data_IF_919669518862
#
_entry.id   IF_919669518862
#
_cell.length_a   1.000
_cell.length_b   1.000
_cell.length_c   1.000
_cell.angle_alpha   90.00
_cell.angle_beta   90.00
_cell.angle_gamma   90.00
#
_symmetry.space_group_name_H-M   'P 1'
#
loop_
_entity.id
_entity.type
_entity.pdbx_description
1 polymer ?
#
# COMPACT_ATOMS: atom_id res chain seq x y z
N UNK A 1 7.35 22.73 -10.13
CA UNK A 1 7.52 21.72 -9.17
C UNK A 1 6.52 20.49 -9.05
N UNK A 2 7.53 18.90 -9.31
CA UNK A 2 6.46 18.10 -8.98
C UNK A 2 6.00 18.14 -7.59
N UNK A 3 4.73 16.70 -7.92
CA UNK A 3 4.43 16.70 -6.92
C UNK A 3 4.75 15.53 -6.22
N UNK A 4 4.49 15.31 -4.39
CA UNK A 4 4.86 13.99 -4.12
C UNK A 4 3.64 13.63 -3.44
N UNK A 5 3.20 12.62 -2.98
CA UNK A 5 2.26 12.05 -2.23
C UNK A 5 2.48 10.91 -0.89
N UNK A 6 2.26 11.21 0.01
CA UNK A 6 2.65 10.55 0.83
C UNK A 6 1.56 9.41 1.66
N UNK A 7 1.54 8.13 0.79
CA UNK A 7 1.17 6.82 1.46
C UNK A 7 1.44 6.56 2.77
N UNK A 8 0.65 6.49 3.72
CA UNK A 8 0.59 5.29 4.73
C UNK A 8 -0.09 4.30 5.00
N UNK A 9 0.60 3.43 4.96
CA UNK A 9 -0.49 1.77 4.68
C UNK A 9 -0.81 0.79 6.47
N UNK A 10 -1.90 0.50 6.20
CA UNK A 10 -2.70 0.18 7.24
C UNK A 10 -2.65 -1.22 7.27
N UNK A 11 -1.95 -2.01 8.55
CA UNK A 11 -2.34 -3.39 8.07
C UNK A 11 -3.57 -3.93 8.75
N UNK A 12 -4.08 -4.40 8.34
CA UNK A 12 -5.66 -5.42 8.69
C UNK A 12 -5.43 -5.61 10.08
N UNK A 13 -6.72 -5.61 10.56
CA UNK A 13 -6.34 -6.35 12.46
C UNK A 13 -6.38 -7.54 12.33
N UNK A 14 -5.95 -8.40 12.48
CA UNK A 14 -4.95 -9.91 12.81
C UNK A 14 -6.26 -10.26 13.84
N UNK A 15 -7.09 -11.62 13.05
CA UNK A 15 -7.79 -12.21 13.73
C UNK A 15 -6.47 -13.38 14.87
N UNK A 16 -5.59 -13.14 14.86
CA UNK A 16 -4.66 -13.87 16.08
C UNK A 16 -4.15 -13.36 17.19
N UNK A 17 -4.51 -13.40 18.19
CA UNK A 17 -4.02 -13.36 19.66
C UNK A 17 -3.20 -14.33 20.09
N UNK A 18 -1.92 -14.11 20.84
CA UNK A 18 -0.94 -15.22 21.69
C UNK A 18 -1.81 -16.04 22.74
N UNK A 19 -1.65 -17.29 23.25
CA UNK A 19 -2.05 -17.75 24.26
C UNK A 19 -2.15 -16.61 25.46
N UNK A 20 -1.46 -15.57 25.44
CA UNK A 20 -1.35 -14.44 26.46
C UNK A 20 -2.01 -13.29 26.34
N UNK A 21 -2.77 -12.99 25.32
CA UNK A 21 -3.51 -12.06 24.97
C UNK A 21 -2.76 -10.99 24.52
N UNK A 22 -1.40 -10.95 24.34
CA UNK A 22 -0.44 -10.08 23.49
C UNK A 22 -1.09 -10.45 21.85
N UNK A 23 -0.83 -9.29 21.29
CA UNK A 23 -0.50 -9.13 19.94
C UNK A 23 0.66 -9.35 19.36
N UNK A 24 0.52 -10.85 18.65
CA UNK A 24 2.03 -11.11 18.03
C UNK A 24 1.06 -10.40 16.84
N UNK A 25 2.34 -9.52 15.87
CA UNK A 25 1.84 -9.34 15.05
C UNK A 25 2.34 -10.43 13.54
N UNK A 26 1.34 -10.47 12.95
CA UNK A 26 1.68 -11.37 11.70
C UNK A 26 2.60 -11.33 10.91
N UNK A 27 3.61 -9.69 11.48
CA UNK A 27 4.61 -9.49 10.69
C UNK A 27 6.15 -10.06 11.16
N UNK A 28 5.94 -10.91 12.54
CA UNK A 28 7.22 -11.01 12.71
C UNK A 28 6.91 -12.70 12.62
N UNK A 29 5.88 -13.71 11.52
CA UNK A 29 5.61 -14.73 11.26
C UNK A 29 5.47 -14.79 9.48
N UNK A 30 5.65 -14.12 9.08
CA UNK A 30 5.42 -13.67 7.73
C UNK A 30 6.23 -12.66 7.37
N UNK A 31 7.20 -12.61 6.10
CA UNK A 31 7.56 -11.05 5.95
C UNK A 31 6.13 -10.70 5.01
N UNK A 32 5.37 -10.00 5.36
CA UNK A 32 4.44 -8.93 4.95
C UNK A 32 5.42 -7.86 3.98
N UNK A 33 4.62 -7.94 2.50
CA UNK A 33 5.28 -7.29 1.61
C UNK A 33 4.02 -6.33 1.35
N UNK A 34 4.14 -4.91 1.41
CA UNK A 34 2.87 -4.14 1.01
C UNK A 34 3.04 -4.17 -0.62
N UNK A 35 2.55 -3.96 -1.46
CA UNK A 35 2.52 -2.97 -3.45
C UNK A 35 1.77 -2.19 -2.98
N UNK A 36 2.14 -1.33 -3.37
CA UNK A 36 1.26 0.28 -3.96
C UNK A 36 1.25 0.10 -5.21
N UNK A 37 0.12 0.69 -5.79
CA UNK A 37 0.07 1.24 -7.14
C UNK A 37 -0.77 2.13 -7.24
N UNK A 38 -0.48 2.88 -7.74
CA UNK A 38 -0.71 4.57 -8.51
C UNK A 38 -1.57 4.55 -9.74
N UNK A 39 -3.02 5.04 -9.66
CA UNK A 39 -3.70 4.49 -11.02
C UNK A 39 -3.35 6.61 -11.36
N UNK A 40 -3.24 6.92 -12.57
CA UNK A 40 -3.77 8.33 -13.34
C UNK A 40 -4.81 8.29 -13.51
N UNK A 41 -5.91 9.08 -13.49
CA UNK A 41 -6.85 8.85 -13.75
C UNK A 41 -7.35 9.59 -15.03
N UNK A 42 -6.69 10.64 -15.95
CA UNK A 42 -6.30 10.44 -16.85
C UNK A 42 -6.02 9.66 -17.93
N UNK A 43 -4.53 8.85 -17.44
CA UNK A 43 -4.57 7.99 -18.35
C UNK A 43 -4.95 6.34 -18.44
N UNK A 44 -5.67 6.31 -17.57
CA UNK A 44 -6.49 4.61 -17.01
C UNK A 44 -5.11 3.99 -16.56
N UNK A 45 -4.20 4.36 -16.37
CA UNK A 45 -2.61 3.25 -16.38
C UNK A 45 -1.73 3.44 -14.69
N UNK A 46 -2.51 1.89 -14.71
CA UNK A 46 -2.39 1.36 -13.04
C UNK A 46 -0.80 1.00 -13.16
N UNK A 47 0.03 1.28 -12.06
CA UNK A 47 1.71 1.50 -12.00
C UNK A 47 1.63 0.94 -10.59
N UNK A 48 2.73 0.00 -10.45
CA UNK A 48 3.38 -0.41 -9.55
C UNK A 48 4.44 0.55 -9.07
N UNK A 49 4.35 1.33 -8.11
CA UNK A 49 5.27 2.38 -7.68
C UNK A 49 6.31 2.37 -6.27
N UNK A 50 5.78 0.51 -5.77
CA UNK A 50 6.31 0.58 -4.53
C UNK A 50 5.97 -1.00 -3.84
N UNK A 51 7.21 -1.98 -3.67
CA UNK A 51 7.34 -3.05 -2.70
C UNK A 51 8.23 -3.34 -2.00
N UNK A 52 7.80 -3.31 -0.45
CA UNK A 52 8.41 -3.74 0.28
C UNK A 52 7.93 -3.33 2.00
N UNK A 53 8.43 -4.10 2.88
CA UNK A 53 7.73 -3.71 4.17
C UNK A 53 7.55 -2.72 4.70
N UNK A 54 7.86 -1.73 4.54
CA UNK A 54 7.82 -0.55 5.08
C UNK A 54 6.27 0.47 4.99
N UNK A 55 5.76 0.82 5.66
CA UNK A 55 4.21 0.97 6.22
C UNK A 55 4.48 2.52 5.57
N UNK A 56 4.89 3.59 5.12
CA UNK A 56 5.07 4.92 4.85
C UNK A 56 6.27 4.94 3.51
N UNK A 57 5.37 5.16 2.75
CA UNK A 57 5.73 5.49 1.02
C UNK A 57 6.17 6.71 0.75
N UNK A 58 6.88 7.44 0.41
CA UNK A 58 6.47 8.73 -0.41
C UNK A 58 6.93 8.51 -2.17
N UNK A 59 5.75 8.59 -2.73
CA UNK A 59 5.57 8.75 -4.49
C UNK A 59 5.94 9.96 -5.08
N UNK A 60 7.25 10.10 -5.31
CA UNK A 60 7.87 11.66 -6.35
C UNK A 60 7.35 11.17 -7.53
N UNK A 61 7.41 12.36 -7.96
CA UNK A 61 7.29 12.77 -9.23
C UNK A 61 6.35 12.74 -10.24
N UNK A 62 4.90 13.48 -9.26
CA UNK A 62 3.48 13.25 -10.07
C UNK A 62 3.49 14.44 -10.58
N UNK A 63 2.83 14.53 -11.86
CA UNK A 63 2.67 15.72 -12.51
C UNK A 63 1.82 16.34 -11.64
N UNK A 64 1.64 17.66 -11.18
CA UNK A 64 0.96 18.91 -10.92
C UNK A 64 -0.22 18.66 -12.12
N UNK A 65 -1.95 19.26 -11.24
CA UNK A 65 -2.70 19.51 -11.63
C UNK A 65 -3.35 18.16 -12.21
N UNK A 66 -3.01 17.02 -11.87
CA UNK A 66 -3.61 15.24 -12.21
C UNK A 66 -4.13 14.62 -11.17
N UNK A 67 -5.28 13.98 -11.55
CA UNK A 67 -5.71 13.45 -10.21
C UNK A 67 -5.17 11.90 -10.56
N UNK A 68 -4.67 11.44 -8.74
CA UNK A 68 -4.31 9.98 -8.84
C UNK A 68 -5.16 9.49 -7.62
N UNK A 69 -5.23 7.90 -8.55
CA UNK A 69 -5.60 7.32 -7.09
C UNK A 69 -4.71 6.23 -6.67
N UNK A 70 -4.73 5.82 -5.42
CA UNK A 70 -4.04 4.83 -4.54
C UNK A 70 -4.80 3.81 -4.49
N UNK A 71 -4.22 2.43 -4.50
CA UNK A 71 -4.52 1.29 -4.08
C UNK A 71 -3.19 0.35 -3.54
N UNK A 72 -3.58 -0.66 -2.76
CA UNK A 72 -2.36 -0.75 -1.77
C UNK A 72 -2.64 -2.57 -1.59
N UNK A 73 -2.43 -3.39 -2.13
CA UNK A 73 -1.83 -4.85 -0.92
C UNK A 73 -1.40 -5.70 -0.62
N UNK A 74 -1.03 -6.56 0.23
CA UNK A 74 -0.18 -7.29 1.38
C UNK A 74 0.56 -8.80 0.34
N UNK A 75 1.44 -9.01 0.31
CA UNK A 75 1.89 -10.07 -0.78
C UNK A 75 2.42 -10.10 0.13
N UNK A 76 2.50 -11.88 0.07
CA UNK A 76 3.38 -12.89 0.89
C UNK A 76 4.56 -13.84 0.12
N UNK A 77 5.33 -13.72 0.00
CA UNK A 77 6.19 -14.58 -0.61
C UNK A 77 6.36 -15.82 -0.38
N UNK A 78 6.54 -16.18 0.60
CA UNK A 78 6.77 -17.54 0.79
C UNK A 78 5.61 -18.67 0.55
N UNK A 79 4.59 -18.09 0.68
CA UNK A 79 2.93 -18.77 0.51
C UNK A 79 2.45 -18.21 -1.11
N UNK A 80 3.36 -17.19 -1.88
CA UNK A 80 2.52 -16.51 -3.00
C UNK A 80 1.13 -16.27 -3.03
N UNK A 81 0.83 -15.67 -2.25
CA UNK A 81 -0.67 -15.23 -1.86
C UNK A 81 -0.56 -13.97 -1.66
N UNK A 82 -1.75 -13.34 -2.07
CA UNK A 82 -2.19 -11.73 -1.75
C UNK A 82 -3.19 -11.59 -1.18
N UNK A 83 -3.49 -10.33 -0.90
CA UNK A 83 -4.95 -10.14 -0.03
C UNK A 83 -5.50 -9.42 -1.29
N UNK A 84 -7.05 -9.24 -0.51
CA UNK A 84 -7.70 -8.40 -1.79
C UNK A 84 -7.51 -6.83 -1.52
N UNK A 85 -7.25 -6.15 -2.53
CA UNK A 85 -6.48 -4.44 -2.73
C UNK A 85 -7.34 -3.95 -1.80
N UNK A 86 -7.22 -2.65 -1.56
CA UNK A 86 -7.74 -1.71 -0.20
C UNK A 86 -8.52 -1.16 -1.16
N UNK A 87 -9.60 -0.67 -0.60
CA UNK A 87 -10.52 0.53 -1.41
C UNK A 87 -9.36 1.61 -1.69
N UNK A 88 -9.71 2.18 -2.83
CA UNK A 88 -9.33 3.34 -3.69
C UNK A 88 -9.55 4.49 -2.67
N UNK A 89 -8.29 5.49 -3.00
CA UNK A 89 -7.73 6.66 -2.32
C UNK A 89 -7.25 7.51 -3.32
N UNK A 90 -8.09 8.69 -3.56
CA UNK A 90 -7.90 9.42 -4.94
C UNK A 90 -7.79 10.88 -4.46
N UNK A 91 -6.57 11.72 -5.00
CA UNK A 91 -6.31 12.89 -4.61
C UNK A 91 -6.11 13.96 -6.09
N UNK A 92 -6.25 14.57 -5.54
CA UNK A 92 -6.22 15.76 -6.39
C UNK A 92 -4.33 16.47 -6.37
N UNK A 93 -3.66 16.57 -7.52
CA UNK A 93 -2.40 17.63 -7.22
C UNK A 93 -2.63 18.77 -7.32
N UNK A 94 -2.50 19.94 -6.68
CA UNK A 94 -2.21 21.22 -6.54
C UNK A 94 -1.08 21.62 -7.78
#
# INVERSE_FOLDING_TARGET
VNGSLLVILHAPDLPYRDQKGKNVSIEDYYELVYRVFIINNSLEKEQKVYEGAGRVVEIGALAPGSSYCVVAEIYQPILGRRSQRSKERCVELP
#
